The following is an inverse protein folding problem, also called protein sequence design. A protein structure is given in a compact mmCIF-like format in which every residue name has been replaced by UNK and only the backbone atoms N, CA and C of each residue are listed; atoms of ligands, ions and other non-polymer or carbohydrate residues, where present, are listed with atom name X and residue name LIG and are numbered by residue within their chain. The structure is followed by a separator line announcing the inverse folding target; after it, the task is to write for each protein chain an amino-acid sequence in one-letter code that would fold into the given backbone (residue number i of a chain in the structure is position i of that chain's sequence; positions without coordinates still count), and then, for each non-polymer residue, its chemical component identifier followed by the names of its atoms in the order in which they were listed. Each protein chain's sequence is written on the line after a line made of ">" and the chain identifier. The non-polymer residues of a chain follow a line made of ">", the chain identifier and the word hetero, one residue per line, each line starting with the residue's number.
data_IF_780522493635
#
_entry.id   IF_780522493635
#
_cell.length_a   1.000
_cell.length_b   1.000
_cell.length_c   1.000
_cell.angle_alpha   90.00
_cell.angle_beta   90.00
_cell.angle_gamma   90.00
#
_symmetry.space_group_name_H-M   'P 1'
#
loop_
_entity.id
_entity.type
_entity.pdbx_description
1 polymer ?
#
# COMPACT_ATOMS: atom_id res chain seq x y z
N UNK A 1 -12.88 -1.48 15.13
CA UNK A 1 -11.79 -1.58 13.76
C UNK A 1 -10.83 0.15 13.89
N UNK A 2 -11.34 1.14 13.81
CA UNK A 2 -10.87 2.15 14.64
C UNK A 2 -10.72 2.15 16.05
N UNK A 3 -9.42 2.27 16.61
CA UNK A 3 -8.87 2.78 18.36
C UNK A 3 -9.97 3.89 18.31
N UNK A 4 -10.30 3.50 19.42
CA UNK A 4 -11.33 5.05 20.03
C UNK A 4 -9.76 6.35 20.20
N UNK A 5 -9.52 7.09 19.40
CA UNK A 5 -8.71 7.88 19.10
C UNK A 5 -8.35 9.26 20.25
N UNK A 6 -7.46 9.10 20.85
CA UNK A 6 -7.65 10.26 21.56
C UNK A 6 -8.24 11.62 21.65
N UNK A 7 -8.66 12.45 22.16
CA UNK A 7 -9.39 14.02 22.15
C UNK A 7 -8.03 14.87 21.24
N UNK A 8 -6.86 14.79 21.37
CA UNK A 8 -5.44 15.40 20.66
C UNK A 8 -4.81 14.55 19.46
N UNK A 9 -5.64 13.52 19.15
CA UNK A 9 -4.87 13.25 17.96
C UNK A 9 -5.19 13.70 16.72
N UNK A 10 -4.42 14.39 16.29
CA UNK A 10 -4.23 14.91 14.98
C UNK A 10 -4.34 14.29 13.53
N UNK A 11 -5.08 13.65 13.20
CA UNK A 11 -5.01 12.34 12.35
C UNK A 11 -5.16 13.22 10.97
N UNK A 12 -4.16 12.64 9.78
CA UNK A 12 -3.94 13.13 8.36
C UNK A 12 -4.64 11.84 7.50
N UNK A 13 -5.76 12.46 7.12
CA UNK A 13 -6.42 10.90 5.54
C UNK A 13 -5.37 11.47 4.69
N UNK A 14 -3.96 10.51 4.56
CA UNK A 14 -3.41 10.51 3.52
C UNK A 14 -3.90 9.84 1.94
N UNK A 15 -3.80 9.89 1.19
CA UNK A 15 -4.25 9.38 0.16
C UNK A 15 -3.26 8.15 -0.42
N UNK A 16 -3.60 7.09 -0.56
CA UNK A 16 -2.31 6.50 -1.14
C UNK A 16 -1.51 6.67 -2.44
N UNK A 17 -0.46 6.26 -2.44
CA UNK A 17 0.26 4.55 -2.13
C UNK A 17 1.37 5.14 -1.11
N UNK A 18 2.05 5.93 -1.75
CA UNK A 18 3.31 6.57 -0.45
C UNK A 18 3.45 7.87 -0.41
N UNK A 19 2.78 8.23 1.05
CA UNK A 19 2.44 9.68 1.65
C UNK A 19 3.88 9.69 2.19
N UNK A 20 4.53 10.92 2.36
CA UNK A 20 5.74 11.12 3.47
C UNK A 20 5.27 11.29 4.50
N UNK A 21 5.09 9.79 5.18
CA UNK A 21 4.70 9.51 6.33
C UNK A 21 5.49 10.20 7.98
N UNK A 22 6.94 10.00 7.62
CA UNK A 22 8.39 10.71 8.54
C UNK A 22 7.99 12.00 8.75
N UNK A 23 7.33 12.65 7.75
CA UNK A 23 7.38 14.56 7.79
C UNK A 23 6.23 14.30 8.64
N UNK A 24 5.03 14.34 8.11
CA UNK A 24 3.62 14.03 8.80
C UNK A 24 3.88 13.56 10.67
N UNK A 25 4.60 12.29 10.74
CA UNK A 25 4.40 11.87 12.18
C UNK A 25 5.56 12.62 12.97
N UNK A 26 6.19 13.62 12.14
CA UNK A 26 7.57 14.37 12.63
C UNK A 26 6.93 15.56 13.58
N UNK A 27 5.45 16.10 12.99
CA UNK A 27 4.88 17.01 13.08
C UNK A 27 3.77 17.02 14.10
N UNK A 28 3.42 15.99 14.42
CA UNK A 28 2.84 15.40 15.30
C UNK A 28 1.29 14.92 14.80
N UNK A 29 1.31 14.66 13.78
CA UNK A 29 0.25 14.08 12.86
C UNK A 29 0.29 12.24 13.14
N UNK A 30 -0.83 11.85 13.48
CA UNK A 30 -0.99 10.32 12.77
C UNK A 30 -1.55 10.21 11.70
N UNK A 31 -0.28 9.82 10.54
CA UNK A 31 -0.90 9.91 9.44
C UNK A 31 -2.04 8.23 8.97
N UNK A 32 -2.92 8.49 8.43
CA UNK A 32 -4.21 7.24 8.45
C UNK A 32 -4.19 7.07 7.03
N UNK A 33 -3.08 6.21 6.23
CA UNK A 33 -3.12 5.66 5.10
C UNK A 33 -4.73 4.83 4.63
N UNK A 34 -4.85 5.95 3.89
CA UNK A 34 -6.63 5.48 3.13
C UNK A 34 -6.80 4.29 2.41
N UNK A 35 -6.46 2.60 2.89
CA UNK A 35 -6.84 1.59 2.00
C UNK A 35 -7.77 0.42 3.07
N UNK A 36 -8.65 0.06 2.05
CA UNK A 36 -9.38 -0.93 2.67
C UNK A 36 -10.26 -0.68 3.66
N UNK A 37 -11.14 0.36 3.25
CA UNK A 37 -12.73 1.26 4.24
C UNK A 37 -13.97 -0.20 3.75
N UNK A 38 -13.62 -0.89 2.95
CA UNK A 38 -14.88 -2.39 2.53
C UNK A 38 -15.87 -2.26 3.65
N UNK A 39 -14.83 -2.88 4.52
CA UNK A 39 -15.24 -3.70 5.68
C UNK A 39 -16.51 -2.96 6.82
N UNK A 40 -16.15 -1.25 6.68
CA UNK A 40 -16.72 -0.27 7.13
C UNK A 40 -18.50 0.42 6.13
N UNK A 41 -18.69 -0.52 5.15
CA UNK A 41 -19.48 0.02 4.74
C UNK A 41 -19.87 -1.34 3.36
N UNK A 42 -21.05 -1.34 3.12
CA UNK A 42 -22.05 -2.26 2.45
C UNK A 42 -22.07 -2.34 1.09
N UNK A 43 -22.11 -0.56 0.66
CA UNK A 43 -21.86 -0.38 -0.75
C UNK A 43 -20.87 1.27 -0.89
N UNK A 44 -21.22 1.93 -1.89
CA UNK A 44 -20.91 3.08 -2.00
C UNK A 44 -21.58 4.46 -2.67
N UNK A 45 -22.96 4.31 -1.92
CA UNK A 45 -23.60 4.72 -2.81
C UNK A 45 -23.97 6.17 -2.72
N UNK A 46 -23.00 7.01 -1.47
CA UNK A 46 -22.75 8.60 -1.17
C UNK A 46 -21.63 8.90 -2.53
N UNK A 47 -20.87 8.36 -2.29
CA UNK A 47 -19.55 8.31 -3.29
C UNK A 47 -20.08 8.13 -4.78
N UNK A 48 -20.74 7.69 -5.03
CA UNK A 48 -21.58 6.77 -6.23
C UNK A 48 -22.36 8.58 -7.14
N UNK A 49 -22.64 9.24 -6.09
CA UNK A 49 -23.32 10.47 -6.34
C UNK A 49 -22.59 11.27 -7.56
N UNK A 50 -21.16 11.32 -6.90
CA UNK A 50 -19.83 12.38 -7.57
C UNK A 50 -19.08 11.45 -8.00
N UNK A 51 -18.71 10.16 -8.29
CA UNK A 51 -17.60 9.38 -8.73
C UNK A 51 -18.96 8.38 -9.84
N UNK A 52 -17.79 8.12 -10.72
CA UNK A 52 -18.52 6.99 -12.38
C UNK A 52 -18.36 5.70 -11.47
N UNK A 53 -19.03 5.00 -11.81
CA UNK A 53 -18.56 3.38 -11.45
C UNK A 53 -17.82 2.32 -12.11
N UNK A 54 -17.48 3.16 -13.08
CA UNK A 54 -15.65 2.94 -13.80
C UNK A 54 -14.76 3.62 -12.94
N UNK A 55 -14.78 3.72 -11.54
CA UNK A 55 -13.30 3.81 -10.67
C UNK A 55 -13.08 3.18 -10.17
N UNK A 56 -11.85 2.47 -9.75
CA UNK A 56 -11.53 1.69 -8.86
C UNK A 56 -12.25 1.68 -7.78
N UNK A 57 -12.24 0.79 -6.82
CA UNK A 57 -13.20 0.30 -5.75
C UNK A 57 -12.34 1.08 -4.43
N UNK A 58 -11.30 0.87 -4.40
CA UNK A 58 -10.38 1.52 -3.39
C UNK A 58 -10.68 3.09 -3.58
N UNK A 59 -11.02 4.09 -4.80
CA UNK A 59 -11.13 5.49 -4.61
C UNK A 59 -12.78 5.45 -4.14
N UNK A 60 -13.73 4.67 -4.54
CA UNK A 60 -14.87 4.51 -4.00
C UNK A 60 -15.34 4.44 -2.71
N UNK A 61 -14.61 3.48 -1.92
CA UNK A 61 -14.70 3.91 -0.59
C UNK A 61 -13.85 4.68 0.25
N UNK A 62 -12.50 5.08 -0.77
CA UNK A 62 -12.20 6.48 0.24
C UNK A 62 -12.79 7.45 0.09
N UNK A 63 -13.80 7.64 -0.84
CA UNK A 63 -14.52 8.76 -1.11
C UNK A 63 -16.06 8.54 0.02
N UNK A 64 -16.19 7.61 -0.25
CA UNK A 64 -17.10 7.29 1.24
C UNK A 64 -16.84 7.36 2.34
N UNK A 65 -15.81 6.82 2.70
CA UNK A 65 -15.17 7.39 4.33
C UNK A 65 -15.30 8.69 4.56
N UNK A 66 -14.55 9.41 3.33
CA UNK A 66 -14.11 10.86 3.81
C UNK A 66 -15.09 11.83 3.90
N UNK A 67 -16.84 11.50 3.45
CA UNK A 67 -18.14 12.02 3.20
C UNK A 67 -18.64 12.09 4.33
N UNK A 68 -18.56 10.45 5.05
CA UNK A 68 -19.80 9.50 5.80
C UNK A 68 -19.59 10.36 7.82
N UNK A 69 -19.80 9.69 8.39
CA UNK A 69 -20.08 10.22 9.80
C UNK A 69 -18.44 10.19 10.06
N UNK A 70 -17.47 8.76 9.74
CA UNK A 70 -16.16 8.63 9.83
C UNK A 70 -14.87 9.40 9.58
N UNK A 71 -15.20 10.39 8.48
CA UNK A 71 -14.36 11.04 7.88
C UNK A 71 -14.46 12.43 8.99
N UNK A 72 -15.57 12.59 10.01
CA UNK A 72 -15.13 13.28 11.24
C UNK A 72 -13.95 13.63 12.00
N UNK A 73 -13.01 12.07 11.68
CA UNK A 73 -12.14 11.94 12.53
C UNK A 73 -10.75 12.89 11.82
N UNK A 74 -10.96 12.95 10.75
CA UNK A 74 -9.97 13.86 9.67
C UNK A 74 -9.58 15.29 10.06
N UNK A 75 -8.61 15.24 10.34
CA UNK A 75 -8.18 17.26 10.67
C UNK A 75 -7.40 17.53 9.18
N UNK A 76 -7.60 16.58 8.32
CA UNK A 76 -7.41 17.35 7.09
C UNK A 76 -7.11 16.09 6.08
N UNK A 77 -6.54 16.37 4.73
CA UNK A 77 -6.29 15.39 3.95
C UNK A 77 -5.17 15.43 3.75
N UNK A 78 -3.87 14.69 2.84
CA UNK A 78 -3.31 15.06 1.82
C UNK A 78 -3.28 13.94 0.77
N UNK A 79 -3.89 14.75 -0.49
CA UNK A 79 -3.70 14.31 -1.59
C UNK A 79 -2.19 14.47 -1.81
N UNK A 80 -2.22 12.89 -3.08
CA UNK A 80 -0.86 12.46 -3.85
C UNK A 80 -1.59 12.32 -5.24
N UNK A 81 -0.45 12.71 -6.76
CA UNK A 81 -1.16 12.46 -7.95
C UNK A 81 -0.27 10.88 -8.20
N UNK A 82 -0.72 9.80 -7.58
CA UNK A 82 -0.90 8.85 -7.66
C UNK A 82 -1.19 8.12 -9.15
N UNK A 83 -2.83 8.63 -9.23
CA UNK A 83 -3.31 8.17 -10.83
C UNK A 83 -4.48 9.22 -11.03
N UNK A 84 -4.84 8.74 -12.40
CA UNK A 84 -5.92 9.82 -12.56
C UNK A 84 -7.10 10.07 -11.89
N UNK A 85 -7.09 8.92 -11.04
CA UNK A 85 -8.61 8.98 -10.34
C UNK A 85 -8.34 9.24 -9.00
N UNK A 86 -7.21 9.45 -7.92
CA UNK A 86 -6.94 10.13 -7.19
C UNK A 86 -6.29 11.40 -7.39
N UNK A 87 -5.70 11.84 -8.55
CA UNK A 87 -5.16 13.44 -8.92
C UNK A 87 -6.13 14.01 -8.96
N UNK A 88 -7.61 13.68 -9.63
CA UNK A 88 -8.67 14.59 -9.58
C UNK A 88 -9.67 14.80 -8.63
N UNK A 89 -9.71 13.47 -7.80
CA UNK A 89 -10.54 13.59 -6.96
C UNK A 89 -10.37 14.54 -5.58
N UNK A 90 -9.30 15.62 -5.62
CA UNK A 90 -9.43 16.77 -4.50
C UNK A 90 -10.51 17.33 -4.93
N UNK A 91 -10.70 17.72 -5.99
CA UNK A 91 -12.12 18.75 -6.26
C UNK A 91 -13.29 18.59 -6.31
N UNK A 92 -13.57 16.91 -6.64
CA UNK A 92 -14.94 15.99 -6.69
C UNK A 92 -15.23 16.46 -5.31
N UNK A 93 -13.88 15.93 -4.29
CA UNK A 93 -14.57 15.60 -2.89
C UNK A 93 -14.67 16.84 -2.16
N UNK A 94 -14.14 17.83 -2.36
CA UNK A 94 -14.18 19.54 -1.64
C UNK A 94 -15.52 19.67 -2.11
N UNK A 95 -16.11 19.45 -3.21
CA UNK A 95 -17.26 19.83 -3.79
C UNK A 95 -18.28 18.77 -2.64
N UNK A 96 -17.99 17.37 -2.77
CA UNK A 96 -19.21 16.39 -1.87
C UNK A 96 -19.04 17.03 -0.43
N UNK A 97 -18.16 17.01 0.38
CA UNK A 97 -18.09 17.80 1.55
C UNK A 97 -18.86 19.13 1.92
N UNK A 98 -18.59 19.97 0.64
CA UNK A 98 -19.69 21.38 0.91
C UNK A 98 -21.03 21.14 0.35
N UNK A 99 -20.98 19.87 -0.62
CA UNK A 99 -22.78 19.65 -0.49
C UNK A 99 -23.43 19.24 0.84
N UNK A 100 -22.28 18.71 1.62
CA UNK A 100 -23.08 17.95 3.05
C UNK A 100 -22.52 18.72 4.29
N UNK A 101 -22.14 20.50 3.94
CA UNK A 101 -22.08 21.30 4.74
C UNK A 101 -20.55 20.84 6.16
N UNK A 102 -19.84 19.68 5.28
CA UNK A 102 -18.84 19.35 5.77
C UNK A 102 -17.32 20.42 5.29
N UNK A 103 -16.65 20.57 5.65
CA UNK A 103 -15.09 20.97 5.50
C UNK A 103 -13.99 20.59 6.07
N UNK A 104 -12.80 19.63 5.63
CA UNK A 104 -11.78 18.93 5.77
C UNK A 104 -10.78 19.95 5.11
N UNK A 105 -9.21 20.07 5.45
CA UNK A 105 -8.85 20.83 5.18
C UNK A 105 -7.98 20.10 3.63
N UNK A 106 -7.20 20.63 3.03
CA UNK A 106 -6.63 20.04 1.44
C UNK A 106 -5.38 19.96 1.93
N UNK A 107 -4.53 19.18 1.71
CA UNK A 107 -3.02 19.16 1.67
C UNK A 107 -2.44 18.67 0.07
N UNK A 108 -1.52 19.25 -0.60
CA UNK A 108 -1.92 18.86 -1.95
C UNK A 108 0.21 18.51 -1.81
N UNK A 109 0.66 17.70 -2.27
CA UNK A 109 1.98 17.16 -2.41
C UNK A 109 2.10 16.59 -4.08
N UNK A 110 3.01 17.29 -4.44
CA UNK A 110 3.63 16.85 -5.88
C UNK A 110 5.20 16.10 -6.35
N UNK A 111 4.50 14.50 -6.55
CA UNK A 111 5.60 14.20 -6.79
C UNK A 111 5.92 13.40 -8.18
N UNK A 112 7.21 14.28 -8.77
CA UNK A 112 7.25 14.25 -9.87
C UNK A 112 7.61 12.52 -11.00
N UNK A 113 6.99 13.08 -12.40
CA UNK A 113 7.05 11.57 -12.65
C UNK A 113 7.54 11.15 -13.23
N UNK A 114 9.17 11.96 -13.42
CA UNK A 114 10.27 11.65 -14.19
C UNK A 114 11.63 11.48 -13.00
N UNK A 115 12.92 11.00 -13.15
CA UNK A 115 13.84 10.41 -13.02
C UNK A 115 14.60 11.46 -11.92
N UNK A 116 14.63 11.12 -10.96
CA UNK A 116 15.73 12.39 -9.47
C UNK A 116 16.72 12.60 -9.92
N UNK A 117 17.61 11.69 -11.19
CA UNK A 117 18.99 11.89 -11.25
C UNK A 117 19.25 13.18 -12.37
N UNK A 118 17.94 14.07 -12.88
CA UNK A 118 17.93 14.96 -13.09
C UNK A 118 17.58 15.92 -12.03
N UNK A 119 18.94 17.10 -12.12
CA UNK A 119 18.69 18.19 -11.32
C UNK A 119 17.39 18.86 -10.49
N UNK A 120 16.99 19.34 -12.13
CA UNK A 120 15.69 19.82 -12.28
C UNK A 120 14.54 19.55 -11.32
N UNK A 121 14.45 17.92 -11.73
CA UNK A 121 13.46 17.10 -11.27
C UNK A 121 13.42 17.01 -9.67
N UNK A 122 15.09 16.91 -9.29
CA UNK A 122 15.53 17.00 -8.00
C UNK A 122 15.31 17.92 -7.26
N UNK A 123 15.49 18.68 -7.15
CA UNK A 123 15.22 20.25 -6.80
C UNK A 123 13.58 20.33 -6.87
N UNK A 124 13.22 20.19 -7.85
CA UNK A 124 11.85 20.22 -7.85
C UNK A 124 11.01 19.43 -6.87
N UNK A 125 11.49 18.56 -6.44
CA UNK A 125 10.98 18.10 -5.20
C UNK A 125 11.21 18.29 -3.98
N UNK A 126 12.84 19.04 -3.80
CA UNK A 126 13.00 19.29 -2.98
C UNK A 126 11.95 20.72 -2.57
N UNK A 127 11.67 21.40 -3.65
CA UNK A 127 10.84 22.46 -2.96
C UNK A 127 9.40 22.12 -3.19
N UNK A 128 8.77 21.10 -3.48
CA UNK A 128 7.45 20.45 -3.03
C UNK A 128 7.23 19.97 -1.96
N UNK A 129 8.63 19.22 -0.83
CA UNK A 129 8.53 19.27 0.11
C UNK A 129 8.43 20.01 1.28
N UNK A 130 9.26 21.55 1.07
CA UNK A 130 9.30 23.05 1.27
C UNK A 130 8.22 23.33 1.56
N UNK A 131 7.30 23.15 0.34
CA UNK A 131 5.86 24.16 0.52
C UNK A 131 4.70 23.20 1.43
N UNK A 132 5.14 21.90 1.10
CA UNK A 132 4.31 20.71 2.20
C UNK A 132 4.22 21.26 3.46
N UNK A 133 5.96 21.61 3.80
CA UNK A 133 5.96 21.76 5.25
C UNK A 133 5.24 23.09 5.37
N UNK A 134 5.61 24.06 4.84
CA UNK A 134 4.88 25.69 4.93
C UNK A 134 2.90 25.10 4.91
N UNK A 135 2.72 24.53 4.14
CA UNK A 135 1.11 24.50 4.01
C UNK A 135 0.98 23.68 5.72
N UNK A 136 1.48 22.51 5.92
CA UNK A 136 0.97 22.03 7.43
C UNK A 136 1.39 23.10 8.47
N UNK A 137 2.64 23.61 8.57
CA UNK A 137 2.76 24.65 9.69
C UNK A 137 1.78 25.77 9.37
N UNK A 138 1.17 26.62 8.22
CA UNK A 138 0.02 27.66 8.24
C UNK A 138 -0.50 26.66 8.77
N UNK A 139 -1.57 25.67 7.79
CA UNK A 139 -3.07 24.76 8.03
C UNK A 139 -2.87 24.73 9.73
N UNK A 140 -2.06 24.25 10.25
CA UNK A 140 -2.25 23.65 11.54
C UNK A 140 -1.28 23.96 12.86
N UNK A 141 -0.41 25.15 12.55
CA UNK A 141 0.11 25.78 13.85
C UNK A 141 0.57 25.20 14.22
N UNK A 142 1.70 24.36 13.45
CA UNK A 142 2.73 23.92 13.90
C UNK A 142 4.19 23.94 13.21
N UNK A 143 5.02 23.41 13.68
CA UNK A 143 6.45 23.44 13.24
C UNK A 143 7.34 22.74 12.98
N UNK A 144 7.85 22.93 11.89
CA UNK A 144 8.75 21.56 11.54
C UNK A 144 10.12 22.20 12.44
N UNK A 145 10.20 20.72 12.92
CA UNK A 145 12.26 20.15 13.08
C UNK A 145 12.94 19.14 13.04
N UNK A 146 13.82 19.64 12.03
CA UNK A 146 14.74 18.41 11.67
C UNK A 146 15.32 17.26 13.24
N UNK A 147 15.35 17.70 14.25
CA UNK A 147 15.72 17.04 14.68
C UNK A 147 14.37 15.43 15.42
N UNK A 148 12.99 16.36 15.04
CA UNK A 148 11.74 15.09 15.19
C UNK A 148 12.10 14.77 14.35
N UNK A 149 12.13 15.17 12.62
CA UNK A 149 11.93 14.36 11.66
C UNK A 149 13.24 13.00 11.93
N UNK A 150 14.63 13.45 12.09
CA UNK A 150 14.90 12.53 12.32
C UNK A 150 14.84 11.42 13.07
N UNK A 151 13.78 11.59 14.37
CA UNK A 151 13.16 10.34 15.25
C UNK A 151 12.76 9.97 14.86
N UNK A 152 10.94 10.50 14.09
CA UNK A 152 10.89 9.51 13.26
C UNK A 152 11.08 9.01 11.43
N UNK A 153 11.92 9.30 10.90
CA UNK A 153 12.90 8.66 10.10
C UNK A 153 13.32 6.98 11.16
N UNK A 154 13.45 7.33 12.21
CA UNK A 154 14.14 6.27 12.72
C UNK A 154 13.10 5.32 13.02
N UNK A 155 12.24 5.61 13.75
CA UNK A 155 10.96 5.37 13.99
C UNK A 155 10.52 4.28 12.86
N UNK A 156 10.15 4.70 12.02
CA UNK A 156 9.20 4.18 10.66
C UNK A 156 10.36 3.28 10.00
N UNK A 157 11.63 3.47 10.00
CA UNK A 157 13.06 2.66 9.38
C UNK A 157 12.41 1.30 10.73
N UNK A 158 12.17 1.28 11.79
CA UNK A 158 12.28 0.17 13.06
C UNK A 158 11.17 -0.26 12.54
N UNK A 159 9.85 -0.43 12.10
CA UNK A 159 8.68 -0.24 12.03
C UNK A 159 8.61 -1.19 10.56
N UNK A 160 9.28 -0.43 9.55
CA UNK A 160 9.57 -1.57 7.91
C UNK A 160 10.55 -2.26 8.33
N UNK A 161 11.67 -2.72 9.14
CA UNK A 161 12.71 -3.75 9.61
C UNK A 161 11.55 -5.15 10.15
N UNK A 162 10.57 -4.50 11.06
CA UNK A 162 9.87 -5.31 11.98
C UNK A 162 8.91 -6.33 10.84
N UNK A 163 8.04 -4.78 9.28
CA UNK A 163 7.12 -5.31 8.35
C UNK A 163 8.09 -6.57 7.98
N UNK A 164 9.11 -6.28 7.50
CA UNK A 164 9.76 -7.24 6.78
C UNK A 164 10.33 -8.94 7.44
N UNK A 165 10.70 -8.54 8.90
CA UNK A 165 10.62 -9.60 9.73
C UNK A 165 9.32 -10.50 9.43
N UNK A 166 8.41 -9.87 9.66
CA UNK A 166 6.63 -10.29 9.21
C UNK A 166 6.42 -10.71 7.89
N UNK A 167 6.83 -10.22 7.16
CA UNK A 167 6.65 -11.31 5.81
C UNK A 167 7.98 -12.19 5.41
N UNK A 168 8.74 -12.02 6.23
CA UNK A 168 9.90 -12.96 5.99
C UNK A 168 9.53 -14.72 6.94
N UNK A 169 8.59 -14.32 8.06
CA UNK A 169 7.83 -15.02 8.94
C UNK A 169 6.78 -15.75 7.97
N UNK A 170 5.58 -15.06 6.90
CA UNK A 170 5.30 -15.73 5.83
C UNK A 170 5.94 -16.74 5.22
N UNK A 171 6.74 -16.22 4.43
CA UNK A 171 8.08 -16.91 3.48
C UNK A 171 8.67 -18.32 4.49
N UNK A 172 8.80 -18.20 5.47
CA UNK A 172 9.12 -19.47 6.12
C UNK A 172 7.96 -20.12 6.98
N UNK A 173 6.97 -19.97 6.57
CA UNK A 173 5.23 -20.39 6.41
C UNK A 173 4.62 -21.25 8.68
N UNK A 174 5.71 -19.81 8.78
CA UNK A 174 5.17 -19.69 10.65
C UNK A 174 4.26 -18.44 10.77
N UNK A 175 3.80 -17.89 9.51
CA UNK A 175 2.41 -16.93 10.03
C UNK A 175 1.52 -17.25 8.45
N UNK A 176 0.20 -17.20 8.41
CA UNK A 176 -0.76 -17.65 7.43
C UNK A 176 -0.25 -15.42 6.86
N UNK A 177 -0.77 -15.87 5.72
CA UNK A 177 -0.71 -14.44 4.50
C UNK A 177 -1.59 -13.52 5.11
N UNK A 178 -3.30 -13.97 5.54
CA UNK A 178 -3.68 -13.66 5.71
C UNK A 178 -3.99 -12.71 7.02
N UNK A 179 -3.30 -13.51 7.98
CA UNK A 179 -2.90 -12.63 9.11
C UNK A 179 -2.03 -11.60 8.73
N UNK A 180 -0.85 -11.66 8.12
CA UNK A 180 0.05 -10.55 7.70
C UNK A 180 -0.89 -9.55 7.05
N UNK A 181 -1.80 -9.69 6.25
CA UNK A 181 -2.49 -8.72 5.69
C UNK A 181 -3.38 -7.96 6.39
N UNK A 182 -4.00 -8.56 7.16
CA UNK A 182 -5.08 -8.26 8.84
C UNK A 182 -3.41 -7.45 9.43
N UNK A 183 -2.86 -7.73 9.80
CA UNK A 183 -1.82 -7.01 10.69
C UNK A 183 -1.75 -5.99 9.79
N UNK A 184 -0.96 -5.75 8.81
CA UNK A 184 -0.57 -5.05 8.05
C UNK A 184 -1.70 -3.45 7.63
N UNK A 185 -2.35 -3.94 7.37
CA UNK A 185 -3.88 -2.97 7.10
C UNK A 185 -4.38 -2.25 8.47
N UNK A 186 -4.34 -3.20 9.73
CA UNK A 186 -5.10 -2.43 10.63
C UNK A 186 -3.48 -1.31 10.95
N UNK A 187 -2.10 -1.20 10.78
CA UNK A 187 -1.19 -0.44 10.87
C UNK A 187 -1.35 0.83 10.07
N UNK A 188 -2.13 0.82 8.96
CA UNK A 188 -2.50 1.86 8.32
C UNK A 188 -3.00 3.07 9.20
N UNK A 189 -3.52 3.04 10.04
CA UNK A 189 -4.71 3.51 10.98
C UNK A 189 -3.74 3.92 12.46
N UNK A 190 -2.64 3.76 12.73
CA UNK A 190 -2.27 3.95 14.35
C UNK A 190 -1.01 5.03 13.86
N UNK A 191 -0.66 5.77 14.70
CA UNK A 191 0.69 6.21 14.97
C UNK A 191 1.47 5.17 15.21
N UNK A 192 2.99 5.67 14.68
CA UNK A 192 4.11 5.03 14.68
C UNK A 192 4.43 4.05 15.91
N UNK A 193 3.99 4.55 16.80
CA UNK A 193 4.61 4.11 18.11
C UNK A 193 3.65 2.81 18.28
N UNK A 194 2.29 2.49 18.00
CA UNK A 194 1.50 1.66 18.09
C UNK A 194 1.50 0.74 16.80
N UNK A 195 2.04 1.45 15.49
CA UNK A 195 2.43 0.44 14.71
C UNK A 195 3.16 -0.40 15.23
N UNK A 196 4.83 -0.12 15.38
CA UNK A 196 5.60 -1.04 15.84
C UNK A 196 5.21 -1.67 17.16
N UNK A 197 4.29 -1.26 18.00
CA UNK A 197 3.90 -1.85 18.84
C UNK A 197 2.91 -3.22 18.41
N UNK A 198 1.97 -3.11 17.49
CA UNK A 198 1.50 -3.91 16.39
C UNK A 198 2.07 -5.50 15.90
N UNK A 199 3.22 -4.94 15.08
CA UNK A 199 3.86 -5.60 14.38
C UNK A 199 5.01 -6.14 15.47
N UNK A 200 4.96 -5.92 16.06
CA UNK A 200 6.20 -6.43 17.07
C UNK A 200 5.55 -7.62 18.35
N UNK A 201 3.85 -7.72 18.15
CA UNK A 201 3.18 -8.26 19.37
C UNK A 201 2.88 -9.51 18.29
N UNK A 202 2.59 -9.14 17.12
CA UNK A 202 2.38 -10.36 15.91
C UNK A 202 3.58 -10.94 15.65
N UNK A 203 4.97 -10.66 15.72
CA UNK A 203 6.08 -11.26 15.92
C UNK A 203 6.43 -12.51 16.58
N UNK A 204 6.09 -11.71 18.36
CA UNK A 204 6.15 -12.22 19.35
C UNK A 204 5.16 -13.75 19.53
N UNK A 205 4.03 -13.73 18.98
CA UNK A 205 2.96 -14.58 19.06
C UNK A 205 3.44 -15.70 18.15
N UNK A 206 4.50 -15.52 17.13
CA UNK A 206 4.76 -16.68 16.21
C UNK A 206 5.93 -17.54 17.00
N UNK A 207 6.71 -16.78 17.65
CA UNK A 207 8.09 -17.40 18.36
C UNK A 207 7.27 -18.76 19.32
N UNK A 208 5.92 -17.72 19.75
CA UNK A 208 5.37 -19.13 20.98
C UNK A 208 4.36 -19.90 20.59
N UNK A 209 4.49 -20.22 19.32
CA UNK A 209 3.62 -21.59 18.33
C UNK A 209 4.91 -22.15 17.29
N UNK A 210 4.17 -23.57 17.51
CA UNK A 210 4.94 -24.62 16.95
C UNK A 210 5.15 -24.04 14.95
N UNK A 211 5.71 -24.39 14.54
CA UNK A 211 5.20 -24.17 12.93
C UNK A 211 4.08 -24.53 12.46
N UNK A 212 3.16 -24.13 11.45
CA UNK A 212 2.35 -24.38 10.76
C UNK A 212 2.76 -25.89 10.17
N UNK A 213 1.70 -26.67 9.84
CA UNK A 213 2.21 -27.76 9.94
C UNK A 213 2.61 -27.76 8.40
N UNK A 214 3.94 -28.16 7.95
CA UNK A 214 4.46 -28.49 6.70
C UNK A 214 3.92 -29.38 5.96
N UNK A 215 3.20 -29.02 5.25
CA UNK A 215 3.16 -30.41 3.83
C UNK A 215 3.73 -30.01 2.59
N UNK A 216 5.03 -31.05 2.81
CA UNK A 216 5.99 -30.89 2.04
C UNK A 216 5.86 -30.54 0.45
N UNK A 217 4.56 -30.55 0.46
CA UNK A 217 4.09 -30.50 -1.47
C UNK A 217 3.43 -29.27 -1.74
N UNK A 218 3.51 -27.81 -1.15
CA UNK A 218 2.71 -27.00 -1.27
C UNK A 218 3.28 -26.12 -2.50
N UNK A 219 2.88 -25.76 -3.94
CA UNK A 219 3.79 -24.77 -4.86
C UNK A 219 3.27 -23.68 -4.39
N UNK A 220 4.66 -22.44 -4.30
CA UNK A 220 4.64 -21.55 -3.92
C UNK A 220 4.53 -20.27 -4.66
N UNK A 221 3.61 -19.13 -4.92
CA UNK A 221 3.34 -18.07 -5.18
C UNK A 221 3.65 -16.82 -5.15
N UNK A 222 3.89 -15.96 -5.58
CA UNK A 222 4.20 -14.73 -5.31
C UNK A 222 2.65 -14.23 -5.69
N UNK A 223 2.19 -13.17 -5.06
CA UNK A 223 0.75 -12.32 -5.73
C UNK A 223 1.29 -10.89 -6.26
N UNK A 224 0.94 -9.89 -6.98
CA UNK A 224 1.14 -9.12 -7.85
C UNK A 224 -0.02 -8.09 -7.34
N UNK A 225 0.34 -6.75 -7.40
CA UNK A 225 -1.17 -5.54 -7.81
C UNK A 225 -0.82 -4.79 -6.99
N UNK A 226 -1.96 -4.05 -7.06
CA UNK A 226 -2.37 -2.67 -6.07
C UNK A 226 -2.55 -2.90 -4.34
N UNK A 227 -3.59 -4.01 -4.75
CA UNK A 227 -4.10 -3.99 -3.13
C UNK A 227 -3.84 -5.69 -2.41
N UNK A 228 -3.99 -6.28 -1.73
CA UNK A 228 -4.26 -7.92 -1.78
C UNK A 228 -5.47 -8.08 -2.35
N UNK A 229 -5.64 -9.68 -2.69
CA UNK A 229 -7.24 -9.90 -2.96
C UNK A 229 -7.95 -10.26 -1.68
N UNK A 230 -9.48 -10.54 -1.22
CA UNK A 230 -10.10 -10.61 -0.50
C UNK A 230 -9.49 -12.03 0.57
N UNK A 231 -10.11 -11.81 1.85
CA UNK A 231 -9.56 -12.34 2.48
C UNK A 231 -9.68 -14.09 2.38
N UNK A 232 -10.85 -13.89 1.31
CA UNK A 232 -11.97 -15.54 1.23
C UNK A 232 -10.93 -15.80 0.31
N UNK A 233 -10.57 -14.62 -0.49
CA UNK A 233 -9.54 -15.54 -1.99
C UNK A 233 -8.39 -15.63 -1.19
N UNK A 234 -7.39 -15.52 -0.30
CA UNK A 234 -6.31 -15.75 -0.08
C UNK A 234 -6.04 -16.90 0.97
N UNK A 235 -7.45 -17.33 1.13
CA UNK A 235 -7.67 -18.46 1.61
C UNK A 235 -8.20 -20.24 0.92
N UNK A 236 -8.47 -18.93 0.06
CA UNK A 236 -9.19 -19.99 -1.41
C UNK A 236 -7.44 -20.68 -2.33
N UNK A 237 -6.74 -19.42 -2.17
CA UNK A 237 -5.41 -19.80 -2.40
C UNK A 237 -4.58 -20.73 -1.70
N UNK A 238 -4.50 -20.58 -0.19
CA UNK A 238 -3.87 -21.58 0.56
C UNK A 238 -4.93 -22.64 0.44
N UNK A 239 -5.27 -22.56 0.76
CA UNK A 239 -6.83 -24.07 0.43
C UNK A 239 -6.65 -25.21 -0.65
N UNK A 240 -6.36 -24.69 -1.92
CA UNK A 240 -5.88 -25.14 -2.99
C UNK A 240 -4.54 -25.37 -2.96
N UNK A 241 -3.44 -25.79 -2.30
CA UNK A 241 -2.25 -26.20 -2.09
C UNK A 241 -1.04 -25.35 -2.39
N UNK A 242 -1.02 -23.96 -2.52
CA UNK A 242 -0.30 -22.71 -2.89
C UNK A 242 0.09 -22.13 -1.42
N UNK A 243 1.33 -22.02 -1.07
CA UNK A 243 2.21 -21.28 -0.19
C UNK A 243 2.29 -19.94 -0.49
N UNK A 244 1.75 -18.71 -0.30
CA UNK A 244 2.14 -17.61 -0.22
C UNK A 244 3.48 -17.14 -0.28
N UNK A 245 4.25 -17.00 -0.89
CA UNK A 245 5.93 -16.98 -0.36
C UNK A 245 6.76 -15.30 -0.45
N UNK A 246 5.73 -14.93 -1.32
CA UNK A 246 5.80 -13.12 -1.36
C UNK A 246 4.61 -12.56 -2.13
N UNK A 247 4.90 -10.84 -2.07
CA UNK A 247 3.83 -10.03 -2.65
C UNK A 247 5.00 -8.98 -3.44
N UNK A 248 4.26 -8.43 -3.91
CA UNK A 248 4.71 -7.34 -5.02
C UNK A 248 3.45 -6.67 -5.04
N UNK A 249 2.73 -6.15 -3.91
CA UNK A 249 1.86 -5.47 -3.76
C UNK A 249 1.92 -4.17 -3.05
N UNK A 250 1.44 -3.26 -3.78
CA UNK A 250 1.55 -1.49 -3.52
C UNK A 250 1.06 -1.16 -2.28
N UNK A 251 -0.01 -1.89 -1.58
CA UNK A 251 -0.21 -0.93 -0.29
C UNK A 251 0.39 -2.71 0.89
N UNK A 252 1.52 -3.21 0.56
CA UNK A 252 2.49 -3.97 1.53
C UNK A 252 3.77 -3.96 0.90
N UNK A 253 4.19 -5.05 0.39
CA UNK A 253 5.51 -4.89 0.28
C UNK A 253 6.75 -3.68 -0.34
N UNK A 254 5.65 -3.08 -1.41
CA UNK A 254 5.89 -1.54 -1.92
C UNK A 254 6.40 -0.40 -1.18
N UNK A 255 5.61 -0.56 0.37
CA UNK A 255 5.35 0.59 1.07
C UNK A 255 6.26 0.15 1.73
N UNK A 256 6.54 -0.99 2.62
CA UNK A 256 7.51 -0.72 3.62
C UNK A 256 8.90 -1.27 3.16
N UNK A 257 9.54 -1.83 2.15
CA UNK A 257 10.71 -2.54 1.94
C UNK A 257 11.51 -1.36 1.51
N UNK A 258 11.42 -0.29 1.81
CA UNK A 258 12.85 0.63 1.96
C UNK A 258 12.90 1.74 2.33
N UNK A 259 14.09 2.19 3.35
CA UNK A 259 14.34 3.31 3.81
C UNK A 259 15.70 4.01 3.37
N UNK A 260 15.67 5.42 3.18
CA UNK A 260 17.11 6.20 2.93
C UNK A 260 18.27 5.57 4.00
N UNK A 261 19.50 5.55 3.80
CA UNK A 261 20.21 5.23 4.97
C UNK A 261 20.58 6.68 5.43
N UNK A 262 20.87 6.44 6.85
CA UNK A 262 20.83 7.70 7.64
C UNK A 262 22.17 8.47 6.80
N UNK A 263 23.30 8.06 6.36
CA UNK A 263 23.82 9.12 5.93
C UNK A 263 23.97 9.38 4.44
N UNK A 264 22.77 9.62 4.10
CA UNK A 264 22.35 9.48 2.40
C UNK A 264 21.94 11.01 2.39
N UNK A 265 21.83 12.05 3.65
CA UNK A 265 20.55 12.67 3.50
C UNK A 265 21.04 14.42 4.44
N UNK A 266 20.80 15.32 4.47
CA UNK A 266 21.35 16.43 4.93
C UNK A 266 20.37 16.88 5.56
N UNK A 267 19.31 17.06 4.40
CA UNK A 267 17.89 17.71 5.58
C UNK A 267 16.48 16.56 4.66
N UNK A 268 15.30 17.10 4.43
CA UNK A 268 14.28 16.45 4.39
C UNK A 268 13.94 16.48 3.35
N UNK A 269 14.03 17.54 2.34
CA UNK A 269 13.74 17.10 0.76
C UNK A 269 14.73 16.03 0.51
N UNK A 270 16.24 15.87 0.55
CA UNK A 270 17.32 15.14 0.07
C UNK A 270 16.86 13.79 0.63
N UNK A 271 16.14 13.54 1.90
CA UNK A 271 15.41 12.26 2.39
C UNK A 271 14.70 11.69 1.53
N UNK A 272 13.76 12.60 0.84
CA UNK A 272 12.07 12.56 -0.20
C UNK A 272 12.61 12.18 -1.24
N UNK A 273 13.84 12.83 -1.94
CA UNK A 273 14.67 12.16 -3.16
C UNK A 273 15.16 11.21 -3.28
N UNK A 274 16.11 10.78 -1.88
CA UNK A 274 16.51 9.15 -2.09
C UNK A 274 15.94 8.09 -1.54
N UNK A 275 14.53 8.53 -0.97
CA UNK A 275 13.10 7.66 -0.93
C UNK A 275 12.65 7.61 -1.98
N UNK A 276 12.08 8.31 -2.89
CA UNK A 276 10.85 8.55 -4.06
C UNK A 276 12.29 7.46 -5.30
N UNK A 277 13.06 7.86 -5.29
CA UNK A 277 14.33 7.83 -6.68
C UNK A 277 14.68 6.06 -6.17
N UNK A 278 14.68 5.82 -4.99
CA UNK A 278 15.46 4.44 -4.49
C UNK A 278 13.83 3.70 -3.91
N UNK A 279 13.05 3.81 -4.09
CA UNK A 279 11.63 3.05 -3.64
C UNK A 279 11.68 2.28 -4.46
N UNK A 280 10.76 1.36 -4.04
CA UNK A 280 10.33 -0.17 -4.56
C UNK A 280 9.61 0.24 -6.09
N UNK A 281 9.55 -0.52 -7.22
CA UNK A 281 9.08 0.17 -8.77
C UNK A 281 7.80 -0.35 -8.53
N UNK A 282 6.61 1.13 -8.54
CA UNK A 282 5.32 0.81 -9.24
C UNK A 282 4.94 1.32 -10.47
N UNK A 283 4.19 0.83 -11.22
CA UNK A 283 3.88 1.48 -12.15
C UNK A 283 3.02 3.23 -11.80
N UNK A 284 3.06 3.68 -10.74
CA UNK A 284 2.39 4.61 -10.44
C UNK A 284 3.77 5.60 -10.07
N UNK A 285 5.00 5.19 -10.56
CA UNK A 285 5.95 6.15 -10.36
C UNK A 285 6.57 5.59 -11.52
N UNK A 286 6.21 5.88 -12.51
CA UNK A 286 6.94 6.24 -13.96
C UNK A 286 7.97 5.79 -14.58
N UNK A 287 8.94 6.84 -13.63
CA UNK A 287 10.18 6.43 -13.83
C UNK A 287 10.71 5.31 -13.08
N UNK A 288 10.54 4.52 -12.57
CA UNK A 288 10.35 3.23 -12.03
C UNK A 288 10.07 1.85 -12.93
N UNK A 289 9.34 1.91 -13.89
CA UNK A 289 8.26 1.19 -14.29
C UNK A 289 9.90 -0.07 -14.75
N UNK A 290 10.88 0.53 -15.42
CA UNK A 290 11.73 0.06 -15.94
C UNK A 290 12.85 -1.30 -14.90
N UNK A 291 12.66 -0.87 -14.23
CA UNK A 291 13.13 -1.67 -12.57
C UNK A 291 12.09 -2.57 -11.96
N UNK A 292 10.91 -2.74 -12.35
CA UNK A 292 9.96 -3.33 -11.91
C UNK A 292 10.34 -5.48 -12.55
N UNK A 293 10.24 -5.56 -13.70
CA UNK A 293 11.03 -6.63 -14.14
C UNK A 293 12.00 -7.67 -13.09
N UNK A 294 13.22 -6.72 -13.72
CA UNK A 294 14.24 -7.23 -12.37
C UNK A 294 14.44 -7.93 -11.40
N UNK A 295 13.41 -6.45 -10.33
CA UNK A 295 13.01 -6.60 -9.33
C UNK A 295 11.67 -7.70 -8.49
N UNK A 296 11.14 -8.07 -10.07
CA UNK A 296 10.58 -9.13 -9.87
C UNK A 296 10.82 -10.79 -9.73
N UNK A 297 12.07 -10.55 -10.95
CA UNK A 297 12.94 -11.46 -10.95
C UNK A 297 13.19 -12.32 -9.88
N UNK A 298 14.56 -11.32 -9.35
CA UNK A 298 15.28 -11.22 -7.56
C UNK A 298 13.97 -11.60 -6.66
N UNK A 299 13.17 -11.46 -6.78
CA UNK A 299 11.59 -12.27 -5.81
C UNK A 299 11.28 -13.16 -6.42
N UNK A 300 11.29 -13.86 -7.23
CA UNK A 300 11.06 -15.37 -7.62
C UNK A 300 12.17 -16.24 -7.07
N UNK A 301 13.38 -15.62 -7.92
CA UNK A 301 14.73 -16.40 -7.29
C UNK A 301 15.36 -16.75 -5.54
N UNK A 302 15.00 -15.75 -5.07
CA UNK A 302 14.73 -15.76 -3.89
C UNK A 302 13.77 -16.00 -2.68
N UNK A 303 12.88 -16.44 -3.45
CA UNK A 303 11.51 -17.03 -2.95
C UNK A 303 11.44 -18.68 -3.14
N UNK A 304 11.87 -18.91 -4.28
CA UNK A 304 11.96 -19.96 -5.31
C UNK A 304 10.58 -20.49 -5.35
N UNK A 305 10.15 -19.28 -6.14
CA UNK A 305 8.58 -19.38 -6.30
C UNK A 305 8.06 -20.13 -7.74
N UNK A 306 6.88 -20.92 -7.62
CA UNK A 306 6.74 -21.30 -8.74
C UNK A 306 6.15 -21.42 -10.20
N UNK A 307 5.34 -20.38 -9.34
CA UNK A 307 4.48 -19.12 -10.36
C UNK A 307 4.01 -18.04 -9.30
N UNK A 308 3.10 -16.98 -10.52
CA UNK A 308 2.38 -15.79 -10.17
C UNK A 308 1.32 -15.37 -10.18
N UNK A 309 0.74 -14.70 -9.18
CA UNK A 309 -0.43 -14.30 -9.45
C UNK A 309 -1.36 -12.82 -9.41
N UNK A 310 -1.41 -12.91 -10.28
CA UNK A 310 -1.58 -11.31 -10.32
C UNK A 310 -3.23 -10.84 -10.08
N UNK A 311 -2.92 -9.73 -9.58
CA UNK A 311 -4.51 -9.08 -8.67
C UNK A 311 -4.87 -8.26 -9.52
N UNK A 312 -5.17 -8.05 -10.44
CA UNK A 312 -6.28 -6.79 -10.77
C UNK A 312 -7.00 -6.04 -10.05
N UNK A 313 -6.91 -4.95 -9.92
CA UNK A 313 -8.07 -4.16 -9.32
C UNK A 313 -8.60 -3.88 -10.44
N UNK A 314 -10.22 -3.74 -10.39
CA UNK A 314 -10.78 -3.61 -11.45
C UNK A 314 -10.55 -1.91 -11.34
N UNK A 315 -10.60 -1.26 -12.95
CA UNK A 315 -10.17 0.20 -13.33
C UNK A 315 -8.89 1.04 -12.45
N UNK A 316 -7.83 -0.15 -12.26
CA UNK A 316 -6.55 0.30 -12.02
C UNK A 316 -6.11 0.37 -13.20
N UNK A 317 -5.94 1.64 -14.37
CA UNK A 317 -5.51 1.28 -15.38
C UNK A 317 -3.82 1.26 -15.33
N UNK A 318 -3.11 1.56 -14.51
CA UNK A 318 -1.58 1.45 -14.10
C UNK A 318 -1.12 0.09 -14.13
N UNK A 319 -1.45 -0.67 -13.44
CA UNK A 319 -1.39 -2.25 -13.01
C UNK A 319 -1.80 -3.12 -14.51
N UNK A 320 -2.87 -2.68 -15.11
CA UNK A 320 -3.14 -3.19 -16.43
C UNK A 320 -2.63 -2.82 -17.56
N UNK A 321 -1.94 -2.00 -17.46
CA UNK A 321 -0.79 -1.40 -18.83
C UNK A 321 0.68 -2.18 -18.63
N UNK A 322 0.78 -2.63 -17.24
CA UNK A 322 2.34 -3.14 -17.02
C UNK A 322 1.51 -5.20 -17.01
N UNK A 323 0.70 -5.38 -16.66
CA UNK A 323 0.34 -6.76 -16.58
C UNK A 323 1.11 -7.72 -18.12
N UNK A 324 0.53 -7.26 -19.19
CA UNK A 324 1.01 -7.73 -20.18
C UNK A 324 2.25 -7.73 -20.83
N UNK A 325 3.24 -6.75 -20.41
CA UNK A 325 4.55 -6.98 -20.41
C UNK A 325 5.08 -8.00 -19.11
N UNK A 326 4.72 -7.47 -17.77
CA UNK A 326 5.37 -8.56 -16.96
C UNK A 326 5.35 -9.89 -16.96
N UNK A 327 3.90 -10.43 -17.55
CA UNK A 327 3.63 -11.51 -18.19
C UNK A 327 4.12 -12.46 -18.91
N UNK A 328 4.35 -11.59 -20.07
CA UNK A 328 5.28 -12.18 -21.12
C UNK A 328 6.95 -12.10 -20.96
N UNK A 329 7.28 -11.12 -19.92
CA UNK A 329 8.84 -11.11 -19.27
C UNK A 329 9.27 -12.37 -18.09
N UNK A 330 7.98 -12.80 -17.67
CA UNK A 330 8.13 -13.94 -16.96
C UNK A 330 7.77 -15.16 -17.48
N UNK A 331 6.86 -15.97 -18.30
CA UNK A 331 6.83 -16.74 -19.24
C UNK A 331 8.31 -16.87 -20.00
N UNK A 332 8.64 -16.04 -20.19
CA UNK A 332 9.63 -15.85 -21.56
C UNK A 332 10.76 -16.58 -20.11
N UNK A 333 11.27 -16.79 -19.33
CA UNK A 333 11.63 -17.23 -18.20
C UNK A 333 11.47 -18.37 -17.45
N UNK A 334 10.40 -19.16 -17.82
CA UNK A 334 10.04 -20.32 -17.87
C UNK A 334 8.39 -20.06 -16.44
N UNK A 335 7.93 -19.27 -15.86
CA UNK A 335 7.62 -19.01 -15.03
C UNK A 335 6.18 -18.45 -14.90
N UNK A 336 5.18 -19.19 -14.56
CA UNK A 336 3.85 -19.43 -14.85
C UNK A 336 3.24 -18.40 -14.16
N UNK A 337 1.84 -17.79 -15.22
CA UNK A 337 1.35 -16.86 -14.59
C UNK A 337 -0.14 -17.05 -14.54
N UNK A 338 -1.08 -16.64 -13.32
CA UNK A 338 -2.37 -16.72 -13.51
C UNK A 338 -2.68 -14.56 -13.40
N UNK A 339 -4.08 -14.48 -14.15
CA UNK A 339 -4.37 -13.26 -13.57
C UNK A 339 -5.68 -13.40 -13.25
N UNK A 340 -6.16 -12.42 -11.81
CA UNK A 340 -7.86 -12.22 -11.37
C UNK A 340 -7.66 -11.00 -10.92
N UNK A 341 -8.82 -10.82 -11.66
CA UNK A 341 -9.48 -9.30 -11.68
C UNK A 341 -10.23 -9.43 -10.60
N UNK A 342 -10.39 -8.37 -9.24
CA UNK A 342 -10.88 -8.11 -8.54
C UNK A 342 -11.84 -6.87 -8.23
N UNK A 343 -12.71 -6.75 -8.09
CA UNK A 343 -13.20 -5.25 -7.32
C UNK A 343 -13.12 -5.80 -5.83
N UNK A 344 -12.54 -4.34 -4.74
CA UNK A 344 -13.19 -4.91 -3.48
C UNK A 344 -14.55 -5.57 -3.37
N UNK A 345 -15.18 -4.88 -4.21
CA UNK A 345 -16.86 -4.73 -3.93
C UNK A 345 -17.30 -6.50 -3.77
N UNK A 346 -16.32 -7.25 -4.84
CA UNK A 346 -16.49 -8.73 -5.11
C UNK A 346 -16.24 -10.25 -4.12
N UNK A 347 -17.25 -10.18 -3.34
CA UNK A 347 -17.31 -11.20 -2.59
C UNK A 347 -18.38 -12.83 -3.09
N UNK A 348 -18.87 -11.69 -4.44
CA UNK A 348 -19.86 -13.11 -5.33
C UNK A 348 -18.66 -13.09 -6.24
N UNK A 349 -19.11 -15.06 -6.58
CA UNK A 349 -18.02 -15.52 -7.99
C UNK A 349 -16.91 -15.95 -7.43
N UNK A 350 -16.52 -15.98 -6.06
CA UNK A 350 -15.65 -16.83 -5.49
C UNK A 350 -15.51 -18.30 -5.70
N UNK A 351 -16.49 -18.72 -6.25
CA UNK A 351 -16.34 -20.43 -7.13
C UNK A 351 -16.10 -19.93 -8.90
N UNK A 352 -15.74 -18.72 -9.09
CA UNK A 352 -15.22 -18.28 -10.35
C UNK A 352 -13.78 -18.89 -10.39
N UNK A 353 -13.40 -18.26 -9.22
CA UNK A 353 -12.06 -17.94 -8.67
C UNK A 353 -11.26 -19.20 -8.30
N UNK A 354 -12.09 -19.97 -7.53
CA UNK A 354 -11.44 -21.16 -6.98
C UNK A 354 -11.07 -22.46 -7.90
N UNK A 355 -12.14 -22.65 -9.24
CA UNK A 355 -11.57 -23.53 -10.26
C UNK A 355 -10.39 -22.72 -11.66
N UNK A 356 -10.15 -21.59 -11.21
CA UNK A 356 -8.94 -20.95 -12.13
C UNK A 356 -7.93 -21.22 -11.30
N UNK A 357 -7.82 -20.78 -9.91
CA UNK A 357 -6.86 -21.07 -8.98
C UNK A 357 -6.38 -22.75 -9.10
N UNK A 358 -7.40 -23.71 -8.98
CA UNK A 358 -7.08 -25.03 -8.89
C UNK A 358 -6.11 -25.63 -10.59
N UNK A 359 -7.19 -24.89 -11.49
CA UNK A 359 -6.85 -25.23 -12.67
C UNK A 359 -4.79 -24.51 -13.07
N UNK A 360 -4.88 -23.54 -11.99
CA UNK A 360 -3.24 -23.51 -12.37
C UNK A 360 -2.49 -24.22 -11.23
N UNK A 361 -3.16 -24.54 -10.13
CA UNK A 361 -1.98 -25.42 -9.33
C UNK A 361 -1.80 -26.98 -10.39
N UNK A 362 -2.90 -27.29 -10.84
CA UNK A 362 -2.84 -28.31 -11.56
C UNK A 362 -1.65 -28.39 -12.47
N UNK A 363 -1.66 -27.11 -13.62
CA UNK A 363 -0.65 -26.66 -14.14
C UNK A 363 0.74 -26.03 -13.91
N UNK A 364 0.96 -25.83 -12.82
CA UNK A 364 2.61 -25.43 -11.91
C UNK A 364 2.68 -26.96 -11.84
N UNK A 365 2.14 -27.85 -11.09
CA UNK A 365 2.43 -29.41 -10.21
C UNK A 365 2.63 -30.25 -11.61
N UNK A 366 2.24 -29.98 -13.05
CA UNK A 366 2.49 -30.87 -14.05
C UNK A 366 2.46 -31.87 -13.35
N UNK A 367 1.00 -32.00 -13.38
CA UNK A 367 -0.10 -33.63 -13.44
C UNK A 367 -0.93 -33.18 -14.39
#
# INVERSE_FOLDING_TARGET
>A
MFKKLGENERVLGCFPLYPPLELLDSMNFTPFIMWGFKNLFSNTHQSDKHIQNYVCSIVRYLTEFSISEYGSILKGLLFYNACDSLRNLPEILTTALRGKNQTIPSIHFHLPMKSMEKSYVHNFLINEINLLIQDLEKLFQTTFNFEQFRKSVNNYRKYRQLSKQLEDAVIQNKKSYEDYVKTMFQSNYLNIHEKIKLVNSSLKKISEKSTLEKNSNMNKVILSGIFPPPLKVIKLIENSGFQIVGNDIASLRRSVHYTPPENSYQNVGEYYVEFYQNHFPCPTLLYTSDRRIPKFLELIDFTDADGVIFIGEKFCEYEYFEFPTLKNALNKNGIKTLELEFSAEETYNIEAYKTRIEAFYELISNI
#
